data_IF_112151637757
#
_entry.id   IF_112151637757
#
_cell.length_a   1.000
_cell.length_b   1.000
_cell.length_c   1.000
_cell.angle_alpha   90.00
_cell.angle_beta   90.00
_cell.angle_gamma   90.00
#
_symmetry.space_group_name_H-M   'P 1'
#
loop_
_entity.id
_entity.type
_entity.pdbx_description
1 polymer ?
#
# COMPACT_ATOMS: atom_id res chain seq x y z
N UNK A 1 -11.00 13.56 17.78
CA UNK A 1 -10.26 12.65 17.45
C UNK A 1 -10.50 13.13 15.61
N UNK A 2 -9.18 13.75 15.22
CA UNK A 2 -9.41 14.32 14.16
C UNK A 2 -9.75 12.58 12.89
N UNK A 3 -10.44 13.26 12.41
CA UNK A 3 -11.26 11.80 11.07
C UNK A 3 -10.51 11.77 9.86
N UNK A 4 -9.29 11.03 10.16
CA UNK A 4 -8.31 11.11 8.91
C UNK A 4 -8.83 10.20 7.82
N UNK A 5 -9.77 11.15 6.60
CA UNK A 5 -9.49 9.91 5.24
C UNK A 5 -8.38 11.20 4.27
N UNK A 6 -7.24 9.37 4.51
CA UNK A 6 -6.13 10.46 3.70
C UNK A 6 -6.87 10.69 2.31
N UNK A 7 -6.14 11.45 1.86
CA UNK A 7 -6.03 12.27 0.01
C UNK A 7 -5.67 11.65 -0.84
N UNK A 8 -6.16 10.34 -1.86
CA UNK A 8 -5.77 9.94 -2.49
C UNK A 8 -5.19 10.45 -3.56
N UNK A 9 -5.84 11.86 -3.69
CA UNK A 9 -5.18 12.61 -5.06
C UNK A 9 -3.74 12.89 -5.01
N UNK A 10 -2.71 12.72 -3.54
CA UNK A 10 -1.43 12.95 -4.03
C UNK A 10 -0.57 12.13 -4.80
N UNK A 11 -1.54 10.34 -4.72
CA UNK A 11 -0.76 9.45 -5.58
C UNK A 11 -0.85 9.50 -7.02
N UNK A 12 -2.08 10.46 -7.50
CA UNK A 12 -2.82 10.67 -8.82
C UNK A 12 -1.65 10.65 -10.06
N UNK A 13 -0.62 11.94 -9.82
CA UNK A 13 0.74 12.34 -10.48
C UNK A 13 1.82 11.29 -10.91
N UNK A 14 1.15 9.89 -10.27
CA UNK A 14 2.63 8.81 -9.88
C UNK A 14 3.27 8.95 -9.22
N UNK A 15 4.74 8.76 -8.84
CA UNK A 15 5.89 8.47 -8.24
C UNK A 15 6.93 9.49 -8.49
N UNK A 16 7.04 10.11 -9.64
CA UNK A 16 7.88 10.64 -10.29
C UNK A 16 7.95 11.83 -10.64
N UNK A 17 8.96 12.99 -10.29
CA UNK A 17 8.91 14.03 -10.90
C UNK A 17 8.75 14.54 -12.41
N UNK A 18 8.81 15.39 -12.97
CA UNK A 18 9.44 15.66 -14.02
C UNK A 18 10.35 15.67 -14.43
N UNK A 19 11.67 15.61 -13.63
CA UNK A 19 12.99 15.17 -13.79
C UNK A 19 13.23 13.56 -14.13
N UNK A 20 12.18 12.72 -13.45
CA UNK A 20 11.61 11.26 -13.16
C UNK A 20 12.94 11.10 -11.66
N UNK A 21 12.98 11.89 -10.85
CA UNK A 21 13.30 11.72 -9.87
C UNK A 21 12.10 11.63 -8.86
N UNK A 22 12.57 10.48 -7.40
CA UNK A 22 11.36 10.13 -6.71
C UNK A 22 10.89 11.13 -6.18
N UNK A 23 9.59 11.33 -5.86
CA UNK A 23 8.76 13.14 -5.18
C UNK A 23 9.32 12.91 -3.82
N UNK A 24 10.13 13.68 -3.00
CA UNK A 24 10.57 13.89 -1.94
C UNK A 24 8.93 13.69 -0.77
N UNK A 25 8.14 14.03 -1.28
CA UNK A 25 7.07 14.35 0.09
C UNK A 25 6.44 13.26 -0.51
N UNK A 26 6.23 11.87 -0.82
CA UNK A 26 5.52 10.81 -1.15
C UNK A 26 6.81 9.89 -0.07
N UNK A 27 8.00 10.22 0.24
CA UNK A 27 8.80 9.27 0.84
C UNK A 27 8.62 9.83 2.41
N UNK A 28 8.71 10.88 2.59
CA UNK A 28 9.16 12.25 3.99
C UNK A 28 7.51 12.50 4.41
N UNK A 29 6.35 13.14 3.67
CA UNK A 29 5.23 13.25 4.08
C UNK A 29 4.12 12.43 4.22
N UNK A 30 3.70 11.93 2.77
CA UNK A 30 2.50 11.21 3.17
C UNK A 30 2.96 9.32 3.28
N UNK A 31 4.21 9.19 3.10
CA UNK A 31 4.21 7.61 3.76
C UNK A 31 4.38 7.14 5.19
N UNK A 32 4.45 8.63 6.26
CA UNK A 32 4.27 9.29 7.35
C UNK A 32 2.66 8.97 7.46
N UNK A 33 2.52 9.35 6.96
CA UNK A 33 0.67 9.93 6.86
C UNK A 33 0.33 8.65 7.26
N UNK A 34 0.45 7.82 5.58
CA UNK A 34 -0.46 6.44 5.73
C UNK A 34 0.42 5.47 6.91
N UNK A 35 1.52 5.39 7.23
CA UNK A 35 2.42 4.40 8.28
C UNK A 35 1.44 5.04 9.44
N UNK A 36 1.19 5.98 9.91
CA UNK A 36 0.82 6.19 11.44
C UNK A 36 -1.04 6.15 11.29
N UNK A 37 -1.75 6.34 10.08
CA UNK A 37 -3.27 6.04 9.62
C UNK A 37 -3.16 4.32 9.93
N UNK A 38 -2.38 3.85 9.48
CA UNK A 38 -2.25 2.10 9.60
C UNK A 38 -1.34 1.43 11.08
N UNK A 39 -1.00 2.29 11.75
CA UNK A 39 -0.36 2.52 12.56
C UNK A 39 -1.76 2.12 14.47
N UNK A 40 -2.47 3.23 14.18
CA UNK A 40 -2.95 4.05 15.07
C UNK A 40 -4.86 4.17 14.51
N UNK A 41 -4.78 3.39 12.94
CA UNK A 41 -6.33 3.49 12.85
C UNK A 41 -7.11 4.55 12.37
N UNK A 42 -7.92 4.22 11.86
CA UNK A 42 -9.16 5.43 11.33
C UNK A 42 -10.64 5.00 11.00
N UNK A 43 -11.32 5.93 10.56
CA UNK A 43 -12.56 5.34 10.93
C UNK A 43 -12.97 5.30 9.33
N UNK A 44 -13.32 4.23 8.81
CA UNK A 44 -14.11 4.15 7.52
C UNK A 44 -15.17 4.29 6.96
N UNK A 45 -15.69 4.11 5.95
CA UNK A 45 -17.07 4.73 5.63
C UNK A 45 -18.23 4.88 5.94
N UNK A 46 -18.42 3.63 6.62
CA UNK A 46 -19.65 3.25 7.48
C UNK A 46 -19.05 3.63 8.93
N UNK A 47 -18.37 5.03 9.41
CA UNK A 47 -18.22 5.30 10.48
C UNK A 47 -17.39 4.28 11.74
N UNK A 48 -17.36 3.02 11.35
CA UNK A 48 -16.29 2.13 12.20
C UNK A 48 -14.70 2.17 11.89
N UNK A 49 -14.39 2.74 13.31
CA UNK A 49 -12.72 2.21 13.57
C UNK A 49 -12.21 1.05 13.30
N UNK A 50 -11.34 0.69 12.61
CA UNK A 50 -10.46 0.37 11.74
C UNK A 50 -8.90 -0.01 12.30
N UNK A 51 -8.38 -0.77 12.20
CA UNK A 51 -6.86 -0.78 12.46
C UNK A 51 -6.11 -2.16 11.82
N UNK A 52 -4.91 -1.46 11.28
CA UNK A 52 -4.19 -2.90 10.78
C UNK A 52 -3.31 -3.53 11.40
N UNK A 53 -3.40 -5.02 11.48
CA UNK A 53 -2.84 -5.70 12.63
C UNK A 53 -1.12 -5.82 11.74
N UNK A 54 -0.41 -5.92 12.91
CA UNK A 54 1.18 -6.41 12.16
C UNK A 54 1.33 -7.26 11.43
N UNK A 55 0.32 -8.41 11.48
CA UNK A 55 0.16 -9.55 10.97
C UNK A 55 -0.29 -9.47 9.20
N UNK A 56 -1.28 -8.35 9.61
CA UNK A 56 -1.94 -8.25 7.80
C UNK A 56 -0.94 -7.53 7.15
N UNK A 57 -0.01 -6.62 7.60
CA UNK A 57 0.84 -5.64 6.55
C UNK A 57 1.71 -6.46 6.35
N UNK A 58 2.21 -7.22 7.45
CA UNK A 58 3.70 -8.43 6.96
C UNK A 58 3.18 -9.36 6.05
N UNK A 59 1.96 -9.77 6.03
CA UNK A 59 1.51 -10.89 4.50
C UNK A 59 1.18 -10.17 3.41
N UNK A 60 0.71 -8.72 3.36
CA UNK A 60 0.65 -8.52 2.38
C UNK A 60 2.20 -7.23 1.27
N UNK A 61 2.88 -7.32 2.62
CA UNK A 61 4.43 -6.81 2.30
C UNK A 61 5.55 -7.72 2.00
N UNK A 62 5.27 -8.71 2.54
CA UNK A 62 6.17 -10.08 1.89
C UNK A 62 5.67 -10.68 1.01
N UNK A 63 4.31 -10.85 0.33
CA UNK A 63 3.74 -10.91 -0.92
C UNK A 63 4.36 -9.84 -1.81
N UNK A 64 4.10 -8.53 -1.67
CA UNK A 64 4.79 -7.54 -2.50
C UNK A 64 6.08 -7.56 -2.78
N UNK A 65 7.36 -7.85 -1.74
CA UNK A 65 8.63 -8.19 -2.10
C UNK A 65 8.95 -9.80 -2.31
N UNK A 66 7.97 -10.55 -2.60
CA UNK A 66 8.45 -11.82 -3.14
C UNK A 66 8.01 -11.68 -4.73
N UNK A 67 7.13 -10.55 -5.15
CA UNK A 67 7.19 -10.53 -6.59
C UNK A 67 8.06 -9.27 -6.84
N UNK A 68 8.34 -8.63 -6.11
CA UNK A 68 9.73 -7.75 -6.89
C UNK A 68 10.72 -8.26 -6.45
N UNK A 69 11.09 -9.75 -5.97
CA UNK A 69 12.44 -10.42 -5.90
C UNK A 69 12.28 -11.30 -7.48
N UNK A 70 11.15 -11.70 -8.41
CA UNK A 70 11.20 -12.38 -9.43
C UNK A 70 10.92 -11.25 -10.43
N UNK A 71 10.32 -10.15 -10.74
CA UNK A 71 10.11 -9.06 -11.68
C UNK A 71 11.71 -8.67 -11.94
N UNK A 72 11.79 -8.66 -13.14
CA UNK A 72 12.46 -7.63 -13.71
C UNK A 72 11.80 -6.60 -14.77
N UNK A 73 12.82 -6.18 -15.30
CA UNK A 73 12.80 -5.41 -16.78
C UNK A 73 11.87 -6.23 -17.85
N UNK A 74 12.74 -7.33 -18.20
CA UNK A 74 12.68 -7.76 -19.51
C UNK A 74 11.09 -9.30 -18.50
N UNK A 75 10.60 -9.67 -17.74
CA UNK A 75 9.91 -10.30 -17.86
C UNK A 75 8.16 -9.53 -17.28
N UNK A 76 8.54 -8.87 -16.83
CA UNK A 76 7.37 -7.02 -16.59
C UNK A 76 6.18 -7.63 -16.69
N UNK A 77 6.31 -7.62 -17.68
CA UNK A 77 4.81 -7.64 -19.30
C UNK A 77 4.33 -8.94 -18.96
N UNK A 78 4.73 -10.01 -18.90
CA UNK A 78 4.70 -11.21 -18.96
C UNK A 78 4.06 -11.37 -16.94
N UNK A 79 4.83 -10.90 -16.48
CA UNK A 79 4.48 -11.03 -14.58
C UNK A 79 3.08 -9.58 -13.97
N UNK A 80 2.60 -8.80 -14.92
CA UNK A 80 1.64 -7.57 -14.55
C UNK A 80 0.90 -8.76 -14.11
N UNK A 81 -0.05 -9.57 -14.64
CA UNK A 81 -1.01 -10.26 -14.11
C UNK A 81 -0.92 -10.72 -12.67
N UNK A 82 0.38 -10.88 -12.24
CA UNK A 82 0.53 -11.18 -10.62
C UNK A 82 0.54 -10.05 -9.98
N UNK A 83 0.91 -8.90 -10.29
CA UNK A 83 0.81 -7.54 -9.61
C UNK A 83 -0.87 -7.58 -9.70
N UNK A 84 -1.40 -7.58 -10.34
CA UNK A 84 -2.62 -7.19 -10.68
C UNK A 84 -3.44 -7.75 -9.50
N UNK A 85 -3.32 -8.99 -9.54
CA UNK A 85 -4.07 -10.03 -8.19
C UNK A 85 -3.97 -9.41 -7.07
N UNK A 86 -2.91 -8.85 -6.74
CA UNK A 86 -3.01 -8.17 -5.25
C UNK A 86 -4.12 -7.25 -5.21
N UNK A 87 -4.49 -6.51 -6.40
CA UNK A 87 -6.30 -5.75 -6.13
C UNK A 87 -7.18 -6.97 -5.56
N UNK A 88 -7.81 -8.22 -6.38
CA UNK A 88 -8.17 -9.01 -5.75
C UNK A 88 -7.84 -9.62 -4.35
N UNK A 89 -6.82 -9.72 -3.67
CA UNK A 89 -6.72 -10.05 -2.78
C UNK A 89 -6.81 -9.16 -1.67
N UNK A 90 -6.10 -7.93 -1.79
CA UNK A 90 -7.01 -6.92 -0.77
C UNK A 90 -8.29 -7.17 -0.89
N UNK A 91 -9.32 -6.88 -1.73
CA UNK A 91 -10.82 -6.73 -1.97
C UNK A 91 -11.07 -8.27 -0.71
N UNK A 92 -10.59 -9.58 -1.44
CA UNK A 92 -11.19 -10.50 -0.50
C UNK A 92 -10.85 -10.29 1.01
N UNK A 93 -9.44 -10.11 1.35
CA UNK A 93 -9.29 -9.67 2.61
C UNK A 93 -10.27 -8.26 3.21
N UNK A 94 -10.54 -7.25 2.39
CA UNK A 94 -10.89 -6.92 3.17
C UNK A 94 -12.85 -7.02 3.71
N UNK A 95 -13.46 -7.90 2.41
CA UNK A 95 -14.79 -8.58 3.22
C UNK A 95 -14.48 -9.61 3.79
N UNK A 96 -13.14 -9.63 4.58
CA UNK A 96 -13.17 -11.00 6.05
C UNK A 96 -13.08 -11.90 5.19
N UNK A 97 -11.97 -12.78 4.67
CA UNK A 97 -12.05 -13.81 4.03
C UNK A 97 -11.70 -14.62 5.42
N UNK A 98 -12.41 -15.35 5.90
CA UNK A 98 -12.40 -17.02 7.24
C UNK A 98 -11.98 -16.18 8.24
N UNK A 99 -11.73 -17.04 9.71
CA UNK A 99 -11.36 -16.42 10.76
C UNK A 99 -10.96 -15.58 11.19
N UNK A 100 -9.98 -14.58 9.91
CA UNK A 100 -8.74 -13.85 10.12
C UNK A 100 -10.04 -11.81 9.92
N UNK A 101 -9.89 -11.50 11.40
CA UNK A 101 -10.40 -9.84 11.16
C UNK A 101 -10.21 -9.17 9.70
N UNK A 102 -11.12 -8.50 9.17
CA UNK A 102 -11.13 -7.80 8.08
C UNK A 102 -9.47 -6.73 8.14
N UNK A 103 -9.23 -6.10 6.52
CA UNK A 103 -7.74 -5.39 6.58
C UNK A 103 -8.86 -4.08 6.85
N UNK A 104 -8.38 -2.76 7.37
CA UNK A 104 -9.24 -1.75 7.26
C UNK A 104 -9.19 -1.46 5.68
N UNK A 105 -10.43 -0.50 5.64
CA UNK A 105 -10.63 0.28 4.11
C UNK A 105 -9.45 1.03 3.70
N UNK A 106 -9.04 1.53 4.15
CA UNK A 106 -7.81 2.31 3.93
C UNK A 106 -6.17 1.28 3.19
N UNK A 107 -6.12 0.22 3.96
CA UNK A 107 -5.18 -0.07 3.73
C UNK A 107 -5.74 -0.90 2.20
N UNK A 108 -6.82 -1.48 2.21
CA UNK A 108 -7.30 -1.75 0.82
C UNK A 108 -7.17 -0.92 -0.07
N UNK A 109 -7.85 0.22 -0.19
CA UNK A 109 -7.56 1.43 -0.79
C UNK A 109 -5.87 1.87 -1.19
N UNK A 110 -5.05 1.90 -0.33
CA UNK A 110 -3.90 2.20 -0.67
C UNK A 110 -3.32 0.75 -1.72
N UNK A 111 -3.51 -0.52 -1.33
CA UNK A 111 -3.65 -1.37 -2.32
C UNK A 111 -3.82 -0.98 -3.62
N UNK A 112 -4.86 -0.96 -3.61
CA UNK A 112 -5.46 -1.14 -5.14
C UNK A 112 -5.21 0.11 -5.81
N UNK A 113 -4.57 1.72 -5.34
CA UNK A 113 -4.50 2.70 -5.66
C UNK A 113 -2.81 2.61 -6.23
N UNK A 114 -2.12 1.88 -5.35
CA UNK A 114 -0.37 1.57 -5.90
C UNK A 114 -0.52 0.60 -7.16
N UNK A 115 -1.43 -0.77 -6.97
CA UNK A 115 -1.79 -1.48 -8.18
C UNK A 115 -2.27 -0.41 -9.88
N UNK A 116 -3.36 0.54 -9.46
CA UNK A 116 -3.54 1.30 -10.44
C UNK A 116 -2.76 1.87 -10.98
N UNK A 117 -1.63 2.62 -10.26
CA UNK A 117 -0.70 3.66 -11.21
C UNK A 117 0.45 2.49 -12.06
N UNK A 118 0.68 1.29 -11.29
CA UNK A 118 1.65 0.44 -12.27
C UNK A 118 0.90 -0.43 -13.06
N UNK A 119 -0.57 -0.39 -13.39
CA UNK A 119 -1.24 -0.95 -14.16
C UNK A 119 -1.69 0.31 -15.34
N UNK A 120 -1.22 1.35 -15.03
CA UNK A 120 -1.04 2.98 -15.94
C UNK A 120 -0.13 2.89 -16.58
N UNK A 121 1.12 2.82 -15.86
CA UNK A 121 2.70 2.87 -16.43
C UNK A 121 2.69 1.97 -17.19
N UNK A 122 2.61 0.47 -16.92
CA UNK A 122 2.80 -0.45 -17.56
C UNK A 122 4.16 -1.21 -17.76
N UNK A 123 4.96 -0.66 -16.98
CA UNK A 123 6.54 -0.67 -16.41
C UNK A 123 7.08 -1.49 -15.44
N UNK A 124 8.02 -1.73 -15.48
CA UNK A 124 9.16 -2.22 -14.57
C UNK A 124 9.63 -0.92 -13.65
N UNK A 125 9.77 0.08 -13.95
CA UNK A 125 10.08 1.18 -12.59
C UNK A 125 8.87 1.27 -12.12
N UNK A 126 7.36 1.54 -12.40
CA UNK A 126 6.47 1.90 -11.76
C UNK A 126 6.15 0.85 -10.56
N UNK A 127 6.23 -0.29 -10.93
CA UNK A 127 6.17 -1.67 -9.74
C UNK A 127 7.53 -1.29 -8.79
N UNK A 128 8.71 -1.18 -8.89
CA UNK A 128 9.98 -0.57 -8.45
C UNK A 128 9.62 0.53 -7.14
N UNK A 129 8.85 1.44 -8.11
CA UNK A 129 8.57 2.73 -7.03
C UNK A 129 7.56 2.32 -6.40
N UNK A 130 6.71 1.80 -6.47
CA UNK A 130 5.47 1.20 -5.47
C UNK A 130 5.92 0.38 -4.35
N UNK A 131 7.04 -0.58 -5.30
CA UNK A 131 7.72 -1.48 -3.58
C UNK A 131 8.47 -0.38 -2.89
N UNK A 132 8.57 0.41 -3.36
CA UNK A 132 9.95 1.46 -2.55
C UNK A 132 9.33 2.60 -1.46
N UNK A 133 8.04 2.77 -1.76
CA UNK A 133 6.91 3.84 -1.11
C UNK A 133 6.07 2.36 -0.25
N UNK A 134 5.94 1.49 -0.20
CA UNK A 134 5.60 0.68 0.15
C UNK A 134 6.31 0.37 1.56
N UNK A 135 7.80 -0.08 0.82
CA UNK A 135 8.72 -0.13 2.11
C UNK A 135 9.01 1.17 3.04
N UNK A 136 8.79 2.23 2.77
CA UNK A 136 8.59 3.03 3.27
C UNK A 136 7.58 3.66 4.47
N UNK A 137 6.63 3.24 4.04
CA UNK A 137 5.31 3.16 4.50
C UNK A 137 5.25 1.78 5.86
N UNK A 138 5.59 1.02 5.73
CA UNK A 138 6.00 0.09 6.56
C UNK A 138 7.30 0.48 7.63
N UNK A 139 8.09 0.93 7.57
CA UNK A 139 8.92 1.50 8.24
C UNK A 139 8.14 2.10 9.09
N UNK A 140 7.50 3.50 8.86
CA UNK A 140 6.83 4.53 9.59
C UNK A 140 5.87 3.83 10.16
N UNK A 141 4.93 3.01 9.80
CA UNK A 141 4.02 2.42 10.43
C UNK A 141 4.82 1.21 11.58
N UNK A 142 5.60 0.83 11.75
CA UNK A 142 6.63 0.33 12.78
C UNK A 142 7.05 1.17 13.47
N UNK A 143 7.34 2.82 12.83
CA UNK A 143 8.01 3.61 14.08
C UNK A 143 6.61 4.21 14.78
N UNK A 144 5.55 3.93 14.09
CA UNK A 144 4.61 4.84 15.35
C UNK A 144 3.77 3.66 16.16
N UNK A 145 4.24 2.76 16.66
CA UNK A 145 3.94 1.25 17.28
C UNK A 145 2.94 0.31 16.86
N UNK A 146 2.92 0.42 15.29
CA UNK A 146 2.01 -0.77 14.55
C UNK A 146 2.84 -2.26 14.79
N UNK A 147 3.91 -2.72 15.96
CA UNK A 147 3.88 -4.07 16.31
C UNK A 147 3.04 -4.50 16.94
N UNK A 148 2.86 -3.54 17.97
CA UNK A 148 1.77 -3.74 18.82
C UNK A 148 0.33 -4.58 18.71
N UNK A 149 -0.37 -4.08 17.12
CA UNK A 149 -1.30 -4.35 16.89
C UNK A 149 -1.99 -5.61 16.39
N UNK A 150 -2.92 -6.32 16.90
CA UNK A 150 -2.85 -7.92 17.16
C UNK A 150 -4.37 -8.12 16.71
#
# INVERSE_FOLDING_TARGET
MAKYNYNWNTLESGYLDEEGNFKLELIEDEADKLGMLFANGGINRSQRYEKLSSSQLRKFYNEVKALDAQITEENFSESLPFILMLKAKANYAYRGGGRNKKIPESFKDFIIKNVEIVSKERNYQSFDNFTTFFETVVGYFYGHGGEGNR
#
